data_IF_396362021705
#
_entry.id   IF_396362021705
#
_cell.length_a   1.000
_cell.length_b   1.000
_cell.length_c   1.000
_cell.angle_alpha   90.00
_cell.angle_beta   90.00
_cell.angle_gamma   90.00
#
_symmetry.space_group_name_H-M   'P 1'
#
loop_
_entity.id
_entity.type
_entity.pdbx_description
1 polymer ?
#
# COMPACT_ATOMS: atom_id res chain seq x y z
N UNK A 1 6.15 -18.76 -6.52
CA UNK A 1 4.92 -19.05 -7.19
C UNK A 1 3.85 -20.02 -6.55
N UNK A 2 4.54 -20.96 -5.62
CA UNK A 2 3.66 -21.97 -5.21
C UNK A 2 2.72 -21.36 -4.08
N UNK A 3 3.68 -20.56 -3.40
CA UNK A 3 2.19 -19.50 -2.25
C UNK A 3 1.25 -18.90 -2.62
N UNK A 4 1.39 -18.16 -4.06
CA UNK A 4 0.36 -17.59 -4.89
C UNK A 4 -0.69 -18.61 -4.80
N UNK A 5 0.08 -19.83 -5.48
CA UNK A 5 -1.23 -21.23 -5.73
C UNK A 5 -1.95 -21.23 -4.34
N UNK A 6 -1.56 -21.25 -3.28
CA UNK A 6 -2.52 -21.39 -2.02
C UNK A 6 -3.19 -20.40 -1.49
N UNK A 7 -2.52 -19.26 -1.86
CA UNK A 7 -3.52 -17.48 -1.85
C UNK A 7 -4.97 -17.91 -2.81
N UNK A 8 -5.03 -18.84 -3.58
CA UNK A 8 -5.95 -19.16 -4.61
C UNK A 8 -7.14 -17.53 -5.24
N UNK A 9 -5.62 -16.91 -5.69
CA UNK A 9 -6.54 -15.78 -6.27
C UNK A 9 -7.06 -15.00 -4.85
N UNK A 10 -7.16 -14.56 -3.78
CA UNK A 10 -7.70 -13.82 -2.96
C UNK A 10 -6.87 -12.76 -2.40
N UNK A 11 -5.87 -12.26 -2.50
CA UNK A 11 -5.18 -11.97 -2.02
C UNK A 11 -4.33 -10.45 -2.64
N UNK A 12 -4.10 -9.54 -2.22
CA UNK A 12 -3.19 -8.56 -3.65
C UNK A 12 -1.90 -8.50 -3.38
N UNK A 13 -1.22 -7.89 -3.82
CA UNK A 13 0.15 -7.65 -4.36
C UNK A 13 0.76 -6.78 -3.17
N UNK A 14 -0.20 -6.27 -2.59
CA UNK A 14 0.45 -5.77 -1.11
C UNK A 14 0.78 -6.96 0.45
N UNK A 15 -0.16 -7.42 -0.01
CA UNK A 15 -0.51 -8.57 1.10
C UNK A 15 0.59 -9.51 0.97
N UNK A 16 0.39 -10.14 -0.54
CA UNK A 16 1.88 -11.31 -0.59
C UNK A 16 3.12 -11.40 -0.66
N UNK A 17 3.16 -9.47 -0.73
CA UNK A 17 4.69 -9.12 -0.88
C UNK A 17 5.07 -8.93 0.92
N UNK A 18 4.11 -8.51 1.46
CA UNK A 18 3.67 -8.41 3.09
C UNK A 18 4.50 -9.66 3.85
N UNK A 19 3.64 -10.77 3.23
CA UNK A 19 3.71 -12.58 3.75
C UNK A 19 5.01 -12.89 3.48
N UNK A 20 5.51 -12.90 2.11
CA UNK A 20 6.95 -12.99 1.69
C UNK A 20 7.76 -12.64 2.28
N UNK A 21 8.16 -11.38 2.71
CA UNK A 21 8.83 -10.41 3.78
C UNK A 21 8.44 -11.07 5.46
N UNK A 22 7.48 -11.76 5.36
CA UNK A 22 7.51 -12.10 6.59
C UNK A 22 6.75 -10.77 7.86
N UNK A 23 5.92 -10.07 7.10
CA UNK A 23 5.27 -9.15 8.30
C UNK A 23 4.21 -9.15 9.39
N UNK A 24 4.64 -9.18 10.31
CA UNK A 24 3.49 -9.55 10.94
C UNK A 24 2.09 -8.61 11.32
N UNK A 25 1.87 -8.38 10.13
CA UNK A 25 -0.18 -7.89 9.95
C UNK A 25 -1.01 -8.10 10.78
N UNK A 26 -2.11 -7.45 10.91
CA UNK A 26 -3.32 -8.12 11.43
C UNK A 26 -4.04 -8.93 10.25
N UNK A 27 -3.83 -8.15 8.68
CA UNK A 27 -4.47 -9.21 8.15
C UNK A 27 -4.35 -10.46 7.39
N UNK A 28 -2.73 -10.58 8.09
CA UNK A 28 -1.90 -11.97 7.67
C UNK A 28 -2.23 -12.45 8.75
N UNK A 29 -2.24 -12.30 9.95
CA UNK A 29 -3.08 -13.55 10.87
C UNK A 29 -4.20 -13.54 10.94
N UNK A 30 -5.33 -12.59 10.00
CA UNK A 30 -6.52 -12.72 9.92
C UNK A 30 -6.67 -13.67 8.58
N UNK A 31 -5.81 -13.68 8.15
CA UNK A 31 -5.93 -15.23 6.40
C UNK A 31 -4.92 -16.14 6.48
N UNK A 32 -4.26 -16.09 8.14
CA UNK A 32 -3.73 -17.22 8.37
C UNK A 32 -2.22 -17.59 7.18
N UNK A 33 -1.89 -16.52 6.68
CA UNK A 33 -0.70 -16.51 6.06
C UNK A 33 0.47 -16.57 6.69
N UNK A 34 0.61 -16.65 7.95
CA UNK A 34 1.94 -16.74 9.07
C UNK A 34 1.75 -18.15 8.92
N UNK A 35 0.92 -19.04 8.83
CA UNK A 35 1.06 -21.19 8.81
C UNK A 35 1.58 -21.42 7.52
N UNK A 36 1.59 -20.38 6.81
CA UNK A 36 1.67 -20.59 5.13
C UNK A 36 2.92 -21.09 4.24
N UNK A 37 3.35 -21.99 3.66
CA UNK A 37 4.35 -22.20 3.35
C UNK A 37 4.95 -21.45 2.31
N UNK A 38 5.99 -20.87 2.81
CA UNK A 38 6.58 -19.14 2.00
C UNK A 38 6.92 -18.32 2.72
N UNK A 39 5.62 -18.34 3.97
CA UNK A 39 5.91 -16.97 5.21
C UNK A 39 7.97 -16.12 5.58
N UNK A 40 7.74 -15.37 5.06
CA UNK A 40 9.18 -15.03 5.49
C UNK A 40 10.13 -15.19 4.75
N UNK A 41 10.07 -16.34 3.64
CA UNK A 41 11.17 -16.76 2.49
C UNK A 41 12.28 -15.70 2.37
N UNK A 42 11.49 -14.55 2.09
CA UNK A 42 12.28 -13.45 1.53
C UNK A 42 12.71 -12.07 2.68
N UNK A 43 12.36 -12.57 4.02
CA UNK A 43 12.91 -11.72 5.41
C UNK A 43 13.96 -10.72 5.10
N UNK A 44 14.79 -11.15 4.62
CA UNK A 44 16.26 -10.49 4.19
C UNK A 44 16.06 -9.49 3.44
N UNK A 45 15.12 -9.28 2.18
CA UNK A 45 14.90 -8.83 1.11
C UNK A 45 13.82 -7.41 1.51
N UNK A 46 13.88 -5.85 1.08
CA UNK A 46 13.12 -5.40 1.82
C UNK A 46 11.95 -5.50 0.36
N UNK A 47 10.82 -4.97 1.25
CA UNK A 47 9.53 -4.94 1.15
C UNK A 47 8.85 -4.48 -1.08
N UNK A 48 9.48 -3.21 -1.25
CA UNK A 48 9.69 -2.56 -2.21
C UNK A 48 10.03 -3.66 -3.07
N UNK A 49 11.02 -4.23 -2.73
CA UNK A 49 12.08 -5.15 -3.93
C UNK A 49 11.18 -6.69 -4.33
N UNK A 50 10.75 -7.10 -3.41
CA UNK A 50 9.78 -8.51 -3.53
C UNK A 50 8.44 -7.67 -4.22
N UNK A 51 7.65 -6.36 -4.52
CA UNK A 51 6.51 -5.61 -4.74
C UNK A 51 7.24 -5.59 -6.10
N UNK A 52 8.94 -5.18 -6.57
CA UNK A 52 8.82 -5.04 -7.75
C UNK A 52 9.14 -6.51 -8.59
N UNK A 53 9.81 -7.92 -7.93
CA UNK A 53 9.51 -8.84 -8.25
C UNK A 53 8.31 -9.43 -9.09
N UNK A 54 7.01 -9.47 -7.97
CA UNK A 54 5.89 -9.66 -8.42
C UNK A 54 5.57 -8.64 -9.45
N UNK A 55 5.78 -7.84 -9.64
CA UNK A 55 5.20 -7.04 -10.72
C UNK A 55 6.17 -7.35 -11.97
N UNK A 56 7.14 -7.53 -11.90
CA UNK A 56 8.07 -8.51 -13.20
C UNK A 56 7.46 -9.65 -13.58
N UNK A 57 6.83 -10.57 -12.26
CA UNK A 57 6.16 -11.87 -12.83
C UNK A 57 5.14 -11.85 -13.54
N UNK A 58 4.30 -10.94 -12.96
CA UNK A 58 3.09 -9.92 -13.24
C UNK A 58 3.13 -9.54 -15.19
N UNK A 59 4.08 -9.08 -14.90
CA UNK A 59 4.78 -8.80 -16.63
C UNK A 59 5.04 -9.75 -17.71
N UNK A 60 5.65 -10.45 -17.16
CA UNK A 60 6.47 -11.79 -18.03
C UNK A 60 5.00 -12.76 -17.88
N UNK A 61 3.90 -12.77 -17.34
CA UNK A 61 2.64 -13.32 -17.27
C UNK A 61 2.51 -14.84 -16.43
N UNK A 62 3.81 -14.88 -15.75
CA UNK A 62 3.60 -15.61 -15.05
C UNK A 62 2.29 -15.50 -14.00
N UNK A 63 2.22 -14.54 -13.34
CA UNK A 63 0.86 -14.24 -12.64
C UNK A 63 -0.17 -13.26 -12.90
N UNK A 64 -1.14 -13.41 -12.52
CA UNK A 64 -2.35 -12.34 -13.50
C UNK A 64 -2.79 -11.53 -12.15
N UNK A 65 -2.55 -10.55 -12.20
CA UNK A 65 -3.76 -9.01 -11.52
C UNK A 65 -4.72 -8.94 -12.03
N UNK A 66 -5.76 -9.40 -11.45
CA UNK A 66 -7.59 -8.96 -11.50
C UNK A 66 -7.21 -7.10 -11.49
N UNK A 67 -8.02 -6.72 -12.52
CA UNK A 67 -8.72 -5.13 -12.81
C UNK A 67 -9.46 -4.83 -11.85
N UNK A 68 -9.75 -3.44 -10.71
CA UNK A 68 -10.57 -3.07 -10.34
C UNK A 68 -10.16 -2.45 -8.89
N UNK A 69 -11.14 -2.36 -8.24
CA UNK A 69 -10.72 -1.51 -6.75
C UNK A 69 -9.91 -2.22 -5.75
N UNK A 70 -9.71 -3.78 -5.77
CA UNK A 70 -9.10 -4.73 -4.63
C UNK A 70 -8.53 -5.66 -6.13
N UNK A 71 -7.61 -5.43 -6.93
CA UNK A 71 -6.84 -6.12 -7.37
C UNK A 71 -6.05 -6.99 -6.76
N UNK A 72 -6.23 -8.53 -6.75
CA UNK A 72 -6.11 -9.56 -6.80
C UNK A 72 -4.69 -10.66 -7.42
N UNK A 73 -4.14 -11.06 -7.14
CA UNK A 73 -2.96 -12.13 -7.62
C UNK A 73 -3.44 -13.49 -7.63
N UNK A 74 -3.64 -13.78 -9.19
CA UNK A 74 -3.30 -15.42 -9.37
C UNK A 74 -2.29 -15.50 -10.05
N UNK A 75 -2.60 -16.99 -9.92
CA UNK A 75 -1.23 -17.39 -11.21
C UNK A 75 -1.84 -17.29 -12.58
N UNK A 76 -0.61 -16.76 -13.09
CA UNK A 76 -1.22 -16.83 -14.78
C UNK A 76 -0.94 -18.44 -15.74
N UNK A 77 -1.25 -17.97 -17.11
CA UNK A 77 -0.89 -19.32 -18.01
C UNK A 77 0.51 -19.90 -17.78
N UNK A 78 1.09 -18.90 -17.91
CA UNK A 78 2.71 -19.40 -18.02
C UNK A 78 3.35 -20.35 -16.82
N UNK A 79 2.86 -19.69 -15.65
CA UNK A 79 2.93 -20.35 -14.46
C UNK A 79 2.11 -22.02 -14.31
N UNK A 80 0.94 -21.97 -14.92
CA UNK A 80 0.32 -23.21 -15.25
C UNK A 80 1.39 -24.50 -15.87
N UNK A 81 1.52 -23.88 -17.06
CA UNK A 81 2.79 -24.29 -17.80
C UNK A 81 3.97 -24.82 -17.26
N UNK A 82 4.87 -23.94 -16.53
CA UNK A 82 5.83 -24.00 -16.01
C UNK A 82 5.59 -25.42 -14.45
N UNK A 83 4.90 -25.41 -13.58
CA UNK A 83 3.60 -26.19 -12.96
C UNK A 83 3.97 -27.52 -13.25
N UNK A 84 3.10 -27.55 -14.89
CA UNK A 84 2.67 -28.82 -15.20
C UNK A 84 4.06 -29.42 -15.73
N UNK A 85 4.81 -28.97 -16.44
CA UNK A 85 6.37 -29.52 -17.26
C UNK A 85 7.07 -29.70 -15.86
N UNK A 86 7.19 -29.57 -14.87
CA UNK A 86 8.40 -29.72 -13.82
C UNK A 86 7.70 -29.55 -12.30
N UNK A 87 6.73 -30.01 -11.81
CA UNK A 87 6.34 -30.17 -11.09
C UNK A 87 7.16 -30.41 -9.49
N UNK A 88 8.30 -31.09 -9.48
CA UNK A 88 9.58 -31.27 -8.65
C UNK A 88 10.63 -30.09 -8.70
N UNK A 89 10.82 -29.37 -9.73
CA UNK A 89 11.95 -28.14 -9.40
C UNK A 89 11.82 -26.97 -9.44
N UNK A 90 12.19 -26.29 -8.16
CA UNK A 90 12.11 -25.21 -8.08
C UNK A 90 12.07 -24.01 -9.03
N UNK A 91 11.13 -23.31 -8.90
CA UNK A 91 10.80 -22.36 -9.87
C UNK A 91 12.22 -20.75 -9.86
N UNK A 92 13.36 -21.23 -10.67
CA UNK A 92 14.66 -20.29 -10.68
C UNK A 92 13.96 -19.63 -11.72
N UNK A 93 14.25 -18.32 -11.04
CA UNK A 93 14.15 -17.48 -12.26
C UNK A 93 14.69 -16.06 -11.77
N UNK A 94 15.44 -15.91 -12.80
CA UNK A 94 16.71 -14.83 -12.66
C UNK A 94 16.10 -13.29 -13.39
N UNK A 95 15.93 -12.12 -12.67
CA UNK A 95 15.57 -11.08 -12.84
C UNK A 95 16.64 -10.09 -12.69
N UNK A 96 16.86 -9.53 -13.87
CA UNK A 96 17.81 -8.31 -13.81
C UNK A 96 17.79 -7.54 -12.49
N UNK A 97 18.46 -7.04 -11.83
CA UNK A 97 18.43 -6.14 -10.81
C UNK A 97 17.85 -4.47 -11.39
N UNK A 98 16.69 -4.22 -11.26
CA UNK A 98 16.29 -2.58 -11.77
C UNK A 98 17.34 -1.57 -10.96
N UNK A 99 18.17 -1.01 -11.39
CA UNK A 99 18.49 0.45 -10.46
C UNK A 99 17.74 0.82 -9.80
N UNK A 100 17.80 0.94 -8.67
CA UNK A 100 16.99 1.43 -7.27
C UNK A 100 16.03 2.42 -7.70
N UNK A 101 14.85 2.72 -7.72
CA UNK A 101 14.13 3.77 -7.94
C UNK A 101 14.12 4.66 -6.45
N UNK A 102 15.22 4.92 -5.93
CA UNK A 102 15.23 6.06 -5.08
C UNK A 102 15.06 7.06 -6.14
N UNK A 103 15.37 7.84 -6.98
CA UNK A 103 14.78 8.74 -7.96
C UNK A 103 13.59 9.36 -8.24
N UNK A 104 12.32 8.16 -7.85
CA UNK A 104 10.80 8.74 -8.28
C UNK A 104 10.32 9.59 -6.78
N UNK A 105 11.06 8.63 -5.76
CA UNK A 105 10.35 9.17 -4.21
C UNK A 105 10.56 10.88 -4.34
N UNK A 106 11.72 11.17 -4.16
CA UNK A 106 12.30 12.44 -4.51
C UNK A 106 11.86 13.22 -5.23
N UNK A 107 11.21 12.71 -6.71
CA UNK A 107 10.93 13.69 -7.48
C UNK A 107 9.43 14.11 -6.98
N UNK A 108 8.39 12.70 -6.27
CA UNK A 108 7.18 13.35 -5.53
C UNK A 108 7.44 14.09 -4.44
N UNK A 109 8.61 14.21 -3.91
CA UNK A 109 8.94 14.66 -2.45
C UNK A 109 8.81 15.79 -2.89
N UNK A 110 10.34 16.63 -4.00
CA UNK A 110 10.38 17.64 -4.73
C UNK A 110 9.15 18.69 -4.90
N UNK A 111 8.02 17.54 -5.97
CA UNK A 111 6.79 18.02 -6.31
C UNK A 111 5.90 18.79 -5.30
N UNK A 112 5.97 17.64 -4.41
CA UNK A 112 5.34 18.32 -2.81
C UNK A 112 5.73 19.26 -2.64
N UNK A 113 7.07 19.90 -3.05
CA UNK A 113 7.87 20.78 -2.00
C UNK A 113 7.74 22.09 -2.62
N UNK A 114 6.97 22.10 -3.89
CA UNK A 114 6.85 22.81 -5.23
C UNK A 114 5.43 23.11 -4.93
N UNK A 115 4.62 22.43 -4.98
CA UNK A 115 2.95 22.97 -4.68
C UNK A 115 3.15 23.65 -2.96
N UNK A 116 4.01 23.60 -2.24
CA UNK A 116 4.38 24.04 -1.24
C UNK A 116 5.14 25.13 -0.94
N UNK A 117 5.56 25.96 -2.36
CA UNK A 117 6.59 26.96 -2.37
C UNK A 117 6.02 27.46 -2.93
N UNK A 118 5.30 27.31 -4.47
CA UNK A 118 4.23 28.11 -4.92
C UNK A 118 2.59 28.79 -4.05
N UNK A 119 2.45 28.10 -2.96
CA UNK A 119 2.00 28.99 -2.59
C UNK A 119 2.58 29.77 -1.26
N UNK A 120 3.97 29.78 -1.07
CA UNK A 120 4.15 31.00 -0.19
C UNK A 120 5.05 32.26 -0.44
N UNK A 121 3.84 32.97 -1.20
CA UNK A 121 3.74 34.53 -1.61
C UNK A 121 4.04 35.14 0.07
N UNK A 122 5.20 36.52 0.40
CA UNK A 122 4.69 36.69 1.79
C UNK A 122 4.23 37.57 2.13
N UNK A 123 3.03 37.26 2.80
CA UNK A 123 2.48 38.73 3.80
C UNK A 123 1.92 37.36 5.43
N UNK A 124 2.41 38.32 6.38
CA UNK A 124 2.37 38.09 7.87
C UNK A 124 2.29 36.70 8.23
N UNK A 125 2.98 36.90 9.66
CA UNK A 125 3.95 36.26 10.62
C UNK A 125 3.19 34.48 10.85
N UNK A 126 3.33 33.50 10.96
CA UNK A 126 2.40 31.79 10.42
C UNK A 126 1.67 32.07 11.89
N UNK A 127 0.01 31.72 11.68
CA UNK A 127 -0.52 31.48 13.18
C UNK A 127 0.31 30.43 13.30
N UNK A 128 0.00 29.86 14.63
CA UNK A 128 0.71 28.15 15.01
C UNK A 128 -0.63 28.08 14.45
N UNK A 129 -0.53 26.63 13.93
CA UNK A 129 -1.24 25.44 13.32
C UNK A 129 -2.27 25.78 14.16
N UNK A 130 -3.76 26.02 14.10
CA UNK A 130 -4.65 25.94 14.67
C UNK A 130 -5.24 24.51 14.28
N UNK A 131 -4.87 23.46 15.34
CA UNK A 131 -5.32 22.09 15.39
C UNK A 131 -7.01 22.37 15.19
N UNK A 132 -7.83 21.47 14.32
CA UNK A 132 -8.97 21.50 14.06
C UNK A 132 -9.94 21.73 15.79
N UNK A 133 -10.06 22.66 15.87
CA UNK A 133 -11.00 23.42 17.29
C UNK A 133 -10.31 24.37 17.66
N UNK A 134 -9.87 25.08 17.21
CA UNK A 134 -9.24 26.57 17.78
C UNK A 134 -10.56 27.40 17.18
N UNK A 135 -11.32 27.11 16.47
CA UNK A 135 -12.37 28.45 16.21
C UNK A 135 -13.00 28.97 18.20
N UNK A 136 -12.27 29.34 18.31
CA UNK A 136 -13.32 29.95 19.80
C UNK A 136 -14.17 31.00 19.85
N UNK A 137 -14.01 32.17 19.21
CA UNK A 137 -14.93 33.03 18.95
C UNK A 137 -16.46 32.27 17.91
N UNK A 138 -16.19 31.35 16.74
CA UNK A 138 -17.21 30.67 16.28
C UNK A 138 -18.20 29.23 17.83
N UNK A 139 -17.05 28.93 18.40
CA UNK A 139 -17.68 28.27 19.61
C UNK A 139 -19.07 29.63 20.36
N UNK A 140 -17.87 30.61 20.73
CA UNK A 140 -19.16 31.70 21.52
C UNK A 140 -20.08 31.98 20.45
N UNK A 141 -19.97 31.89 19.22
CA UNK A 141 -20.87 32.98 18.53
C UNK A 141 -22.48 31.79 18.65
N UNK A 142 -22.00 30.31 18.42
CA UNK A 142 -22.60 29.01 18.53
C UNK A 142 -23.28 28.87 19.59
N UNK A 143 -22.67 29.33 20.82
CA UNK A 143 -23.28 29.40 22.31
C UNK A 143 -24.18 29.90 22.40
N UNK A 144 -24.05 30.91 22.09
CA UNK A 144 -25.17 32.77 21.84
C UNK A 144 -25.98 32.13 21.20
N UNK A 145 -26.55 31.76 20.03
CA UNK A 145 -27.27 31.24 19.33
C UNK A 145 -27.96 30.17 20.15
N UNK A 146 -26.98 28.88 20.61
CA UNK A 146 -27.92 27.70 21.21
C UNK A 146 -28.38 28.36 22.27
N UNK A 147 -28.43 29.42 23.17
CA UNK A 147 -29.42 29.91 24.24
C UNK A 147 -30.55 30.78 23.81
N UNK A 148 -30.49 31.57 22.63
CA UNK A 148 -31.65 32.21 22.27
C UNK A 148 -32.55 31.55 21.80
N UNK A 149 -32.01 30.18 20.69
CA UNK A 149 -32.97 29.02 20.49
C UNK A 149 -33.30 28.05 21.46
N UNK A 150 -32.62 27.89 22.95
CA UNK A 150 -33.60 27.31 24.22
C UNK A 150 -34.67 28.06 24.53
N UNK A 151 -34.31 29.50 24.97
CA UNK A 151 -35.19 30.47 25.58
C UNK A 151 -36.72 30.50 24.61
N UNK A 152 -36.18 30.50 22.74
CA UNK A 152 -37.67 30.43 21.90
C UNK A 152 -38.81 29.60 21.73
N UNK A 153 -38.12 28.36 22.06
CA UNK A 153 -38.31 26.65 22.54
C UNK A 153 -39.16 26.48 24.06
N UNK A 154 -39.06 27.14 25.09
CA UNK A 154 -39.93 26.98 26.68
C UNK A 154 -41.21 27.84 26.69
#
# INVERSE_FOLDING_TARGET
VLFVRDCNGRFGRALVADALHGANTERIRSCHLDEAPGYGSLASEPTGRIKDVIGQLVGRGYLVQSQGQYPVVGLGPHAVEVMADSPEQPFVFTMKRRAAKRRSNERVWRAVDLIREDAAEPSAPRPRRAHVGDDGELFERLRELRRDFAVERS
#
